data_IF_684008377908
#
_entry.id   IF_684008377908
#
_cell.length_a   1.000
_cell.length_b   1.000
_cell.length_c   1.000
_cell.angle_alpha   90.00
_cell.angle_beta   90.00
_cell.angle_gamma   90.00
#
_symmetry.space_group_name_H-M   'P 1'
#
loop_
_entity.id
_entity.type
_entity.pdbx_description
1 polymer ?
#
# COMPACT_ATOMS: atom_id res chain seq x y z
N UNK A 1 25.58 -14.05 16.93
CA UNK A 1 26.13 -14.33 15.28
C UNK A 1 24.42 -14.34 14.11
N UNK A 2 23.96 -15.13 14.34
CA UNK A 2 23.06 -14.98 13.11
C UNK A 2 22.04 -14.12 12.74
N UNK A 3 21.61 -13.42 13.77
CA UNK A 3 21.07 -12.16 13.62
C UNK A 3 22.07 -11.05 13.50
N UNK A 4 23.27 -11.13 13.62
CA UNK A 4 23.59 -9.72 13.09
C UNK A 4 24.48 -9.86 11.88
N UNK A 5 25.21 -11.09 11.53
CA UNK A 5 24.83 -11.70 9.72
C UNK A 5 23.67 -11.90 8.98
N UNK A 6 22.64 -11.41 9.47
CA UNK A 6 21.34 -11.52 8.55
C UNK A 6 20.94 -9.87 7.90
N UNK A 7 20.47 -10.43 6.53
CA UNK A 7 20.04 -8.86 5.85
C UNK A 7 18.81 -8.74 6.05
N UNK A 8 18.75 -7.62 7.04
CA UNK A 8 17.39 -6.88 7.98
C UNK A 8 17.92 -5.95 8.43
N UNK A 9 16.66 -5.21 8.58
CA UNK A 9 16.95 -3.65 9.28
C UNK A 9 17.54 -3.58 10.34
N UNK A 10 18.30 -2.56 10.32
CA UNK A 10 19.56 -2.49 11.66
C UNK A 10 18.49 -2.13 12.97
N UNK A 11 17.45 -1.78 13.09
CA UNK A 11 16.34 -1.44 14.41
C UNK A 11 15.57 -2.86 14.55
N UNK A 12 15.38 -4.00 13.84
CA UNK A 12 14.81 -4.97 14.10
C UNK A 12 16.44 -6.30 14.36
N UNK A 13 17.40 -5.87 13.58
CA UNK A 13 18.51 -6.58 14.93
C UNK A 13 18.54 -6.16 16.33
N UNK A 14 18.69 -4.88 16.24
CA UNK A 14 19.44 -4.13 17.86
C UNK A 14 17.59 -4.83 18.51
N UNK A 15 16.57 -4.81 18.50
CA UNK A 15 15.55 -4.85 19.17
C UNK A 15 16.17 -6.21 19.82
N UNK A 16 16.13 -7.28 18.27
CA UNK A 16 16.12 -8.73 19.03
C UNK A 16 17.46 -9.34 19.54
N UNK A 17 18.59 -8.32 19.61
CA UNK A 17 20.13 -8.67 19.82
C UNK A 17 19.77 -8.59 21.83
N UNK A 18 18.97 -7.28 21.88
CA UNK A 18 18.53 -6.97 23.27
C UNK A 18 17.98 -7.21 23.85
N UNK A 19 16.61 -8.51 23.71
CA UNK A 19 15.42 -8.73 24.08
C UNK A 19 16.79 -10.05 24.41
N UNK A 20 17.59 -11.11 23.42
CA UNK A 20 17.74 -12.09 23.99
C UNK A 20 19.35 -12.27 25.16
N UNK A 21 19.34 -10.60 25.10
CA UNK A 21 20.70 -10.86 26.00
C UNK A 21 19.76 -10.21 27.65
N UNK A 22 18.70 -9.58 27.60
CA UNK A 22 17.82 -9.29 28.77
C UNK A 22 17.27 -10.41 29.15
N UNK A 23 16.80 -11.68 28.38
CA UNK A 23 16.14 -12.11 29.23
C UNK A 23 16.66 -13.80 27.77
N UNK A 24 18.03 -14.44 28.32
CA UNK A 24 18.53 -15.56 27.55
C UNK A 24 17.81 -16.52 26.58
N UNK A 25 17.05 -17.21 27.51
CA UNK A 25 16.11 -18.63 27.39
C UNK A 25 14.82 -17.82 26.81
N UNK A 26 13.85 -16.77 27.45
CA UNK A 26 12.70 -16.65 26.58
C UNK A 26 13.20 -15.80 25.24
N UNK A 27 13.96 -14.76 25.68
CA UNK A 27 14.08 -14.02 24.41
C UNK A 27 14.79 -15.13 23.40
N UNK A 28 15.23 -16.06 23.48
CA UNK A 28 15.58 -16.98 22.41
C UNK A 28 14.26 -17.55 21.69
N UNK A 29 13.17 -17.96 22.80
CA UNK A 29 12.33 -18.77 22.19
C UNK A 29 11.20 -17.72 21.40
N UNK A 30 11.21 -16.43 21.93
CA UNK A 30 11.06 -15.48 21.38
C UNK A 30 10.81 -15.22 19.47
N UNK A 31 12.43 -15.17 20.03
CA UNK A 31 12.91 -14.93 18.41
C UNK A 31 13.09 -16.07 17.57
N UNK A 32 12.73 -17.46 17.75
CA UNK A 32 12.64 -18.21 17.29
C UNK A 32 11.11 -18.72 16.78
N UNK A 33 10.09 -17.92 17.34
CA UNK A 33 8.66 -18.40 17.47
C UNK A 33 8.59 -16.59 16.22
N UNK A 34 9.23 -15.87 16.57
CA UNK A 34 8.69 -14.18 16.03
C UNK A 34 9.48 -13.24 14.99
N UNK A 35 10.93 -13.67 15.59
CA UNK A 35 12.20 -13.05 14.91
C UNK A 35 12.23 -13.95 13.53
N UNK A 36 12.15 -14.83 13.56
CA UNK A 36 12.42 -16.02 12.05
C UNK A 36 11.64 -15.71 11.01
N UNK A 37 11.67 -14.61 10.02
CA UNK A 37 11.04 -14.69 9.11
C UNK A 37 10.91 -15.49 8.01
N UNK A 38 11.33 -16.46 7.82
CA UNK A 38 11.09 -17.34 7.25
C UNK A 38 9.93 -18.49 6.87
N UNK A 39 9.25 -17.97 5.52
CA UNK A 39 8.45 -18.50 5.20
C UNK A 39 8.59 -20.16 5.06
N UNK A 40 7.62 -20.56 5.02
CA UNK A 40 7.83 -21.98 5.04
C UNK A 40 7.95 -22.35 3.46
N UNK A 41 9.27 -23.01 3.66
CA UNK A 41 9.74 -23.95 1.76
C UNK A 41 8.49 -24.30 0.79
N UNK A 42 7.52 -24.50 1.53
CA UNK A 42 6.18 -25.19 0.10
C UNK A 42 5.76 -23.53 -0.41
N UNK A 43 5.72 -22.79 0.69
CA UNK A 43 4.88 -21.41 0.23
C UNK A 43 6.32 -20.65 -0.43
N UNK A 44 7.17 -20.80 -0.12
CA UNK A 44 8.29 -19.73 -0.78
C UNK A 44 8.68 -21.07 -2.06
N UNK A 45 7.99 -21.74 -2.65
CA UNK A 45 7.95 -22.48 -3.92
C UNK A 45 6.93 -22.01 -4.80
N UNK A 46 5.58 -21.79 -3.76
CA UNK A 46 4.31 -21.35 -5.29
C UNK A 46 5.03 -20.01 -5.06
N UNK A 47 5.35 -19.11 -4.29
CA UNK A 47 5.41 -17.85 -4.09
C UNK A 47 6.31 -17.43 -5.59
N UNK A 48 7.62 -18.13 -5.75
CA UNK A 48 8.54 -18.47 -6.69
C UNK A 48 8.31 -18.49 -8.00
N UNK A 49 7.07 -19.75 -8.29
CA UNK A 49 6.74 -19.85 -9.60
C UNK A 49 5.68 -18.95 -10.07
N UNK A 50 4.48 -18.43 -9.08
CA UNK A 50 3.59 -17.70 -9.18
C UNK A 50 4.85 -16.11 -9.54
N UNK A 51 5.96 -15.85 -9.08
CA UNK A 51 6.50 -14.29 -9.86
C UNK A 51 7.24 -15.29 -10.95
N UNK A 52 7.90 -16.25 -11.32
CA UNK A 52 7.95 -16.66 -12.44
C UNK A 52 7.18 -16.61 -13.58
N UNK A 53 5.86 -16.89 -13.16
CA UNK A 53 5.00 -16.77 -14.54
C UNK A 53 4.57 -15.05 -14.18
N UNK A 54 4.24 -14.56 -13.59
CA UNK A 54 4.63 -12.86 -13.45
C UNK A 54 5.57 -12.02 -14.65
N UNK A 55 6.38 -12.56 -14.36
CA UNK A 55 7.43 -12.16 -15.35
C UNK A 55 7.37 -12.17 -17.02
N UNK A 56 7.18 -13.10 -17.57
CA UNK A 56 6.68 -13.61 -18.47
C UNK A 56 5.98 -12.81 -19.46
N UNK A 57 4.14 -11.97 -18.39
CA UNK A 57 3.52 -11.20 -18.51
C UNK A 57 3.71 -9.66 -18.52
N UNK A 58 4.57 -9.66 -17.24
CA UNK A 58 4.89 -8.00 -17.47
C UNK A 58 6.41 -7.39 -18.71
N UNK A 59 5.29 -7.08 -19.83
CA UNK A 59 6.32 -6.86 -20.47
C UNK A 59 6.16 -5.40 -20.72
N UNK A 60 7.80 -4.96 -20.96
CA UNK A 60 7.82 -3.43 -20.68
C UNK A 60 7.97 -3.11 -22.52
N UNK A 61 7.79 -1.90 -23.17
CA UNK A 61 7.24 -1.78 -23.88
C UNK A 61 8.75 -0.42 -24.31
N UNK A 62 9.84 -1.18 -25.12
CA UNK A 62 10.63 -0.76 -25.41
C UNK A 62 11.09 0.36 -26.59
N UNK A 63 10.21 0.85 -26.90
CA UNK A 63 9.98 2.34 -27.91
C UNK A 63 9.39 3.33 -26.63
N UNK A 64 8.92 2.98 -25.19
CA UNK A 64 8.90 3.99 -24.33
C UNK A 64 10.23 4.11 -24.20
N UNK A 65 11.26 3.37 -23.54
CA UNK A 65 12.25 3.56 -23.09
C UNK A 65 13.22 4.04 -23.88
N UNK A 66 12.72 3.89 -25.09
CA UNK A 66 13.93 4.46 -26.06
C UNK A 66 13.32 6.25 -26.29
N UNK A 67 12.65 6.65 -26.20
CA UNK A 67 12.18 7.53 -25.94
C UNK A 67 12.29 8.89 -24.45
N UNK A 68 12.06 7.67 -23.52
CA UNK A 68 12.68 8.15 -22.22
C UNK A 68 14.42 8.50 -21.99
N UNK A 69 15.17 8.28 -22.49
CA UNK A 69 16.57 8.47 -21.68
C UNK A 69 17.10 9.80 -22.39
N UNK A 70 16.58 10.47 -23.25
CA UNK A 70 17.00 11.69 -24.22
C UNK A 70 16.98 13.33 -22.64
N UNK A 71 15.54 13.28 -22.23
CA UNK A 71 15.28 14.43 -21.35
C UNK A 71 14.83 14.30 -20.04
N UNK A 72 14.14 13.10 -19.75
CA UNK A 72 13.44 13.17 -18.09
C UNK A 72 14.09 12.24 -17.35
N UNK A 73 14.93 12.69 -16.56
CA UNK A 73 15.74 12.08 -15.49
C UNK A 73 15.09 11.82 -14.54
N UNK A 74 13.73 11.79 -13.66
CA UNK A 74 12.96 11.42 -12.91
C UNK A 74 12.17 10.21 -13.25
N UNK A 75 12.05 10.49 -14.41
CA UNK A 75 10.91 9.08 -15.24
C UNK A 75 11.94 8.09 -15.66
N UNK A 76 13.36 8.13 -16.21
CA UNK A 76 14.39 7.40 -16.42
C UNK A 76 14.71 6.67 -14.81
N UNK A 77 15.18 7.59 -14.27
CA UNK A 77 15.31 6.87 -12.56
C UNK A 77 13.90 5.84 -11.72
N UNK A 78 13.25 6.08 -11.91
CA UNK A 78 11.56 5.55 -11.66
C UNK A 78 11.45 4.36 -12.55
N UNK A 79 11.89 4.43 -13.61
CA UNK A 79 11.26 3.45 -14.60
C UNK A 79 12.37 2.32 -14.46
N UNK A 80 13.74 2.15 -14.21
CA UNK A 80 15.06 1.92 -14.03
C UNK A 80 14.79 0.82 -12.47
N UNK A 81 14.65 1.55 -11.61
CA UNK A 81 14.12 0.94 -9.80
C UNK A 81 13.34 0.19 -10.86
N UNK A 82 12.00 0.48 -10.95
CA UNK A 82 10.92 -0.23 -10.82
C UNK A 82 10.72 -1.53 -11.47
N UNK A 83 11.71 -1.17 -12.90
CA UNK A 83 11.70 -2.26 -13.75
C UNK A 83 13.06 -3.31 -13.05
N UNK A 84 14.37 -3.15 -12.35
CA UNK A 84 15.34 -3.69 -11.53
C UNK A 84 14.83 -4.29 -10.35
N UNK A 85 13.82 -3.91 -9.43
CA UNK A 85 13.28 -4.05 -8.42
C UNK A 85 11.71 -5.45 -8.36
N UNK A 86 11.13 -5.13 -9.64
CA UNK A 86 10.31 -6.24 -9.69
C UNK A 86 9.71 -6.51 -11.26
N UNK A 87 10.44 -6.36 -12.22
CA UNK A 87 9.64 -5.80 -13.34
C UNK A 87 8.16 -5.05 -13.64
N UNK A 88 8.45 -4.09 -13.37
CA UNK A 88 7.03 -3.57 -13.19
C UNK A 88 7.46 -2.42 -14.06
N UNK A 89 6.54 -2.01 -15.44
CA UNK A 89 6.97 -2.04 -16.83
C UNK A 89 6.35 -0.42 -16.24
N UNK A 90 6.74 0.82 -17.31
CA UNK A 90 5.77 2.38 -17.62
C UNK A 90 5.23 1.84 -18.62
N UNK A 91 3.88 2.69 -18.66
CA UNK A 91 3.10 3.08 -19.31
C UNK A 91 2.34 4.55 -19.95
N UNK A 92 2.05 4.24 -20.91
CA UNK A 92 1.57 5.76 -21.43
C UNK A 92 -0.02 6.30 -21.94
N UNK A 93 -0.34 4.86 -22.29
CA UNK A 93 -1.95 4.79 -22.86
C UNK A 93 -2.74 4.79 -21.45
N UNK A 94 -2.99 5.51 -20.58
CA UNK A 94 -3.60 5.30 -19.39
C UNK A 94 -4.39 6.33 -19.02
N UNK A 95 -5.89 6.30 -18.46
CA UNK A 95 -6.38 7.67 -18.17
C UNK A 95 -6.20 6.91 -16.48
N UNK A 96 -6.23 8.60 -15.45
CA UNK A 96 -6.16 8.12 -14.94
C UNK A 96 -7.91 9.31 -14.23
N UNK A 97 -7.92 8.93 -12.94
CA UNK A 97 -8.90 9.50 -11.86
C UNK A 97 -8.25 9.43 -10.52
N UNK A 98 -7.71 10.73 -9.59
CA UNK A 98 -7.93 10.48 -8.37
C UNK A 98 -8.95 11.09 -7.89
N UNK A 99 -9.14 9.90 -6.23
CA UNK A 99 -10.37 10.17 -5.41
C UNK A 99 -10.09 11.33 -4.52
N UNK A 100 -10.48 12.40 -4.00
CA UNK A 100 -10.06 12.24 -2.24
C UNK A 100 -10.93 12.29 -1.65
N UNK A 101 -11.64 11.19 -1.91
CA UNK A 101 -12.90 10.50 -1.02
C UNK A 101 -13.00 9.65 -0.73
N UNK A 102 -13.60 8.50 0.20
CA UNK A 102 -13.77 7.17 0.01
C UNK A 102 -15.05 7.15 -0.48
N UNK A 103 -15.93 8.14 -0.04
CA UNK A 103 -17.07 8.31 -0.65
C UNK A 103 -17.06 8.21 -2.48
N UNK A 104 -16.59 8.97 -2.85
CA UNK A 104 -16.29 9.53 -4.50
C UNK A 104 -15.18 7.92 -4.94
N UNK A 105 -14.64 7.17 -4.21
CA UNK A 105 -14.09 6.20 -4.96
C UNK A 105 -15.07 4.97 -5.05
N UNK A 106 -15.82 5.49 -3.88
CA UNK A 106 -16.96 4.09 -3.43
C UNK A 106 -18.46 4.11 -4.54
N UNK A 107 -18.21 5.22 -5.01
CA UNK A 107 -19.42 5.41 -6.28
C UNK A 107 -19.03 5.11 -7.11
N UNK A 108 -18.03 5.57 -7.57
CA UNK A 108 -17.43 5.20 -8.85
C UNK A 108 -16.95 3.57 -8.92
N UNK A 109 -16.48 2.59 -7.79
CA UNK A 109 -16.87 1.47 -7.85
C UNK A 109 -17.95 0.36 -8.38
N UNK A 110 -19.30 1.23 -7.69
CA UNK A 110 -20.65 0.73 -7.79
C UNK A 110 -20.93 0.96 -9.42
N UNK A 111 -20.56 2.43 -10.17
CA UNK A 111 -20.29 2.53 -11.52
C UNK A 111 -19.66 1.75 -12.58
N UNK A 112 -18.34 1.09 -12.28
CA UNK A 112 -18.21 0.06 -12.66
C UNK A 112 -18.21 -1.18 -12.95
N UNK A 113 -18.26 -1.71 -11.37
CA UNK A 113 -18.54 -2.83 -11.42
C UNK A 113 -20.00 -3.32 -12.39
N UNK A 114 -21.12 -2.57 -11.99
CA UNK A 114 -22.32 -2.70 -12.83
C UNK A 114 -22.02 -2.34 -14.77
N UNK A 115 -20.70 -2.23 -14.88
CA UNK A 115 -20.35 -2.28 -15.80
C UNK A 115 -19.96 -4.01 -16.69
N UNK A 116 -19.40 -4.45 -15.70
CA UNK A 116 -18.53 -5.88 -15.72
C UNK A 116 -19.02 -6.99 -17.00
N UNK A 117 -18.51 -7.56 -17.78
CA UNK A 117 -19.09 -8.50 -18.40
C UNK A 117 -18.49 -9.84 -18.70
N UNK A 118 -16.91 -9.24 -18.32
CA UNK A 118 -16.36 -10.67 -18.46
C UNK A 118 -15.53 -11.10 -16.53
N UNK A 119 -15.23 -10.60 -16.07
CA UNK A 119 -14.39 -11.01 -15.21
C UNK A 119 -14.54 -9.57 -13.83
N UNK A 120 -14.57 -9.84 -12.49
CA UNK A 120 -13.99 -8.54 -11.56
C UNK A 120 -13.57 -9.52 -10.22
N UNK A 121 -12.19 -9.14 -10.14
CA UNK A 121 -11.36 -9.55 -9.33
C UNK A 121 -11.16 -8.48 -8.14
N UNK A 122 -11.48 -8.66 -6.62
CA UNK A 122 -11.22 -8.35 -5.57
C UNK A 122 -10.59 -8.66 -4.40
N UNK A 123 -9.65 -7.82 -3.94
CA UNK A 123 -8.36 -8.04 -3.41
C UNK A 123 -8.28 -6.93 -2.16
N UNK A 124 -9.36 -7.22 -0.84
CA UNK A 124 -9.22 -6.25 0.13
C UNK A 124 -8.63 -6.63 1.79
N UNK A 125 -7.82 -5.99 2.24
CA UNK A 125 -7.40 -5.89 3.80
C UNK A 125 -8.48 -6.41 4.61
N UNK A 126 -9.04 -5.58 4.29
CA UNK A 126 -10.62 -5.53 5.47
C UNK A 126 -11.90 -5.61 4.44
N UNK A 127 -12.42 -6.85 4.67
CA UNK A 127 -13.94 -6.38 4.39
C UNK A 127 -15.21 -6.11 5.68
N UNK A 128 -16.15 -5.86 5.86
CA UNK A 128 -16.90 -5.78 6.95
C UNK A 128 -18.19 -5.36 6.58
N UNK A 129 -19.19 -5.98 7.04
CA UNK A 129 -20.52 -6.56 6.62
C UNK A 129 -21.25 -4.64 6.96
N UNK A 130 -21.78 -3.78 6.18
CA UNK A 130 -22.21 -2.93 6.25
C UNK A 130 -22.65 -2.55 4.88
N UNK A 131 -23.24 -0.99 4.69
CA UNK A 131 -24.31 -0.67 3.89
C UNK A 131 -22.88 -0.94 2.60
N UNK A 132 -21.62 -0.14 2.82
CA UNK A 132 -20.80 -0.66 1.36
C UNK A 132 -20.42 -2.07 0.85
N UNK A 133 -20.28 -2.94 1.80
CA UNK A 133 -20.23 -4.11 1.28
C UNK A 133 -21.16 -4.52 0.96
N UNK A 134 -22.77 -4.82 1.77
CA UNK A 134 -23.91 -5.10 0.95
C UNK A 134 -24.12 -4.87 -0.34
N UNK A 135 -24.10 -3.60 -0.82
CA UNK A 135 -24.33 -3.11 -1.88
C UNK A 135 -23.42 -3.60 -2.87
N UNK A 136 -21.74 -3.78 -2.74
CA UNK A 136 -21.21 -4.24 -3.83
C UNK A 136 -21.61 -5.60 -3.80
N UNK A 137 -21.75 -6.52 -2.57
CA UNK A 137 -21.92 -7.92 -2.53
C UNK A 137 -23.06 -8.42 -3.58
N UNK A 138 -24.25 -7.39 -3.24
CA UNK A 138 -25.49 -7.97 -4.45
C UNK A 138 -24.96 -7.37 -5.61
N UNK A 139 -24.21 -6.40 -6.15
CA UNK A 139 -23.76 -6.59 -7.54
C UNK A 139 -22.82 -7.91 -7.90
N UNK A 140 -22.08 -7.84 -7.47
CA UNK A 140 -21.10 -9.38 -7.72
C UNK A 140 -21.92 -10.58 -7.10
N UNK A 141 -23.10 -11.17 -6.75
CA UNK A 141 -24.17 -11.77 -6.82
C UNK A 141 -24.92 -11.92 -8.39
N UNK A 142 -25.20 -10.50 -8.62
CA UNK A 142 -26.18 -10.63 -10.26
C UNK A 142 -25.15 -10.89 -10.86
N UNK A 143 -23.87 -10.25 -11.04
CA UNK A 143 -23.07 -10.24 -12.27
C UNK A 143 -22.43 -11.96 -12.15
N UNK A 144 -22.45 -12.75 -11.16
CA UNK A 144 -22.29 -14.24 -11.17
C UNK A 144 -23.05 -15.24 -11.60
N UNK A 145 -24.52 -14.15 -11.54
CA UNK A 145 -25.36 -14.88 -12.14
C UNK A 145 -25.64 -15.38 -13.43
N UNK A 146 -25.14 -13.93 -13.92
CA UNK A 146 -24.71 -13.83 -15.50
C UNK A 146 -23.85 -14.59 -16.06
N UNK A 147 -23.16 -15.36 -15.33
CA UNK A 147 -22.10 -15.94 -15.71
C UNK A 147 -20.26 -15.20 -15.99
N UNK A 148 -20.36 -13.95 -15.51
CA UNK A 148 -19.59 -13.08 -15.24
C UNK A 148 -18.28 -14.09 -13.91
N UNK A 149 -16.90 -14.15 -14.03
CA UNK A 149 -15.98 -14.77 -13.20
C UNK A 149 -16.00 -13.92 -12.14
N UNK A 150 -16.66 -14.00 -11.14
CA UNK A 150 -16.47 -13.19 -9.92
C UNK A 150 -15.45 -13.55 -8.91
N UNK A 151 -14.31 -13.47 -8.66
CA UNK A 151 -13.17 -13.54 -7.56
C UNK A 151 -12.85 -12.87 -6.50
N UNK A 152 -12.92 -13.34 -4.89
CA UNK A 152 -12.35 -12.18 -4.17
C UNK A 152 -11.23 -12.81 -3.40
N UNK A 153 -10.56 -12.00 -3.00
CA UNK A 153 -9.65 -12.38 -1.79
C UNK A 153 -9.51 -11.20 -0.95
N UNK A 154 -9.80 -12.08 0.51
CA UNK A 154 -9.36 -10.87 2.08
C UNK A 154 -8.87 -11.45 2.32
N UNK A 155 -8.27 -11.02 3.57
CA UNK A 155 -7.18 -10.90 4.83
C UNK A 155 -7.65 -11.64 5.52
N UNK A 156 -7.41 -12.60 6.14
CA UNK A 156 -7.86 -13.42 7.53
C UNK A 156 -8.07 -12.60 8.88
N UNK A 157 -6.78 -12.03 8.96
CA UNK A 157 -6.60 -11.27 9.96
C UNK A 157 -7.16 -9.68 10.04
N UNK A 158 -7.53 -9.34 9.20
CA UNK A 158 -7.90 -7.86 8.65
C UNK A 158 -9.30 -8.11 8.92
N UNK A 159 -10.00 -9.06 8.39
CA UNK A 159 -11.05 -9.19 8.09
C UNK A 159 -12.03 -10.07 9.70
N UNK A 160 -11.04 -10.57 10.10
CA UNK A 160 -10.98 -11.83 11.77
C UNK A 160 -12.50 -11.26 12.55
N UNK A 161 -12.49 -9.93 12.81
CA UNK A 161 -13.54 -9.41 13.83
C UNK A 161 -14.94 -8.98 13.14
N UNK A 162 -14.70 -9.02 11.74
CA UNK A 162 -16.09 -8.33 10.90
C UNK A 162 -16.87 -9.72 10.21
N UNK A 163 -15.90 -10.97 10.05
CA UNK A 163 -16.81 -11.60 9.23
C UNK A 163 -16.63 -13.39 9.72
N UNK A 164 -17.65 -13.80 9.72
CA UNK A 164 -17.64 -15.44 10.24
C UNK A 164 -16.46 -16.25 9.95
N UNK A 165 -16.08 -17.11 10.27
CA UNK A 165 -14.67 -18.27 9.88
C UNK A 165 -15.19 -18.65 8.62
N UNK A 166 -16.35 -18.85 7.94
CA UNK A 166 -16.73 -20.11 7.26
C UNK A 166 -17.21 -18.67 5.79
N UNK A 167 -16.73 -17.54 5.94
CA UNK A 167 -17.41 -16.52 5.31
C UNK A 167 -17.06 -16.83 3.63
N UNK A 168 -15.16 -17.45 3.46
CA UNK A 168 -15.00 -17.90 1.81
C UNK A 168 -16.15 -18.73 1.48
N UNK A 169 -16.54 -20.04 2.39
CA UNK A 169 -17.47 -21.02 1.53
C UNK A 169 -18.92 -20.52 1.68
N UNK A 170 -18.91 -19.51 2.31
CA UNK A 170 -20.45 -19.03 1.86
C UNK A 170 -20.38 -18.51 1.12
N UNK A 171 -20.06 -17.67 0.55
CA UNK A 171 -19.43 -16.71 -1.08
C UNK A 171 -19.36 -17.45 -2.01
N UNK A 172 -18.48 -18.79 -1.95
CA UNK A 172 -18.61 -19.90 -2.88
C UNK A 172 -19.65 -20.33 -3.05
N UNK A 173 -20.62 -20.78 -2.29
CA UNK A 173 -21.91 -20.93 -2.19
C UNK A 173 -22.77 -20.48 -3.03
N UNK A 174 -22.30 -18.82 -3.24
CA UNK A 174 -23.34 -17.74 -4.16
C UNK A 174 -22.80 -18.03 -5.31
N UNK A 175 -21.88 -18.65 -5.62
CA UNK A 175 -21.09 -18.35 -6.99
C UNK A 175 -19.80 -17.41 -7.10
N UNK A 176 -19.65 -16.90 -5.67
CA UNK A 176 -18.32 -16.07 -6.07
C UNK A 176 -17.24 -16.57 -5.38
N UNK A 177 -16.07 -17.20 -6.34
CA UNK A 177 -15.13 -17.51 -5.64
C UNK A 177 -14.24 -16.66 -4.56
N UNK A 178 -13.97 -17.07 -4.04
CA UNK A 178 -13.47 -16.75 -2.37
C UNK A 178 -12.11 -17.34 -1.77
N UNK A 179 -11.35 -16.72 -1.61
CA UNK A 179 -10.14 -17.26 -0.41
C UNK A 179 -9.87 -16.13 0.30
N UNK A 180 -10.26 -16.52 1.77
CA UNK A 180 -8.97 -15.94 2.64
C UNK A 180 -7.34 -16.07 2.72
N UNK A 181 -6.95 -15.20 2.37
CA UNK A 181 -5.39 -14.86 2.49
C UNK A 181 -4.83 -15.27 3.94
N UNK A 182 -3.72 -16.29 3.74
CA UNK A 182 -3.00 -16.60 5.37
C UNK A 182 -3.82 -16.61 6.50
N UNK A 183 -4.95 -17.88 6.45
CA UNK A 183 -5.84 -18.52 7.53
C UNK A 183 -5.40 -18.39 8.49
N UNK A 184 -5.57 -17.84 9.94
CA UNK A 184 -4.97 -18.04 11.32
C UNK A 184 -5.31 -18.99 11.58
N UNK A 185 -3.79 -19.87 11.78
CA UNK A 185 -3.63 -21.68 12.13
C UNK A 185 -2.78 -21.58 13.57
N UNK A 186 -3.03 -21.88 14.55
CA UNK A 186 -1.97 -22.02 15.68
C UNK A 186 -0.84 -22.71 15.48
N UNK A 187 -0.58 -23.08 14.53
CA UNK A 187 0.43 -24.15 14.10
C UNK A 187 1.73 -23.21 12.82
N UNK A 188 1.50 -22.01 12.63
CA UNK A 188 2.07 -20.84 11.40
C UNK A 188 2.18 -19.61 11.78
N UNK A 189 2.63 -19.49 13.76
CA UNK A 189 2.32 -18.16 13.87
C UNK A 189 4.14 -17.38 13.31
N UNK A 190 5.10 -17.61 12.49
CA UNK A 190 5.21 -17.07 11.49
C UNK A 190 4.96 -16.51 10.54
N UNK A 191 4.62 -17.24 9.83
CA UNK A 191 3.94 -16.79 8.39
C UNK A 191 2.41 -15.61 8.35
N UNK A 192 2.28 -15.53 9.59
CA UNK A 192 1.42 -15.05 10.50
C UNK A 192 1.38 -13.39 9.97
N UNK A 193 2.52 -12.72 10.34
CA UNK A 193 3.17 -11.37 9.90
C UNK A 193 2.58 -10.97 8.70
N UNK A 194 3.12 -11.90 7.98
CA UNK A 194 2.98 -11.56 6.24
C UNK A 194 1.55 -11.26 6.05
N UNK A 195 0.99 -9.85 5.59
CA UNK A 195 -0.85 -9.75 5.22
C UNK A 195 -0.57 -9.21 4.19
N UNK A 196 -1.62 -9.30 3.51
CA UNK A 196 -2.24 -8.74 2.58
C UNK A 196 -2.71 -7.66 2.54
N UNK A 197 -2.16 -6.32 2.20
CA UNK A 197 -3.00 -5.23 2.92
C UNK A 197 -2.98 -4.46 1.19
N UNK A 198 -2.88 -5.13 0.77
CA UNK A 198 -3.57 -4.47 -1.05
C UNK A 198 -4.88 -4.11 -1.29
N UNK A 199 -5.25 -3.13 -1.64
CA UNK A 199 -6.25 -2.96 -1.90
C UNK A 199 -6.84 -2.95 -3.66
N UNK A 200 -7.00 -3.66 -3.99
CA UNK A 200 -7.29 -4.04 -5.50
C UNK A 200 -8.54 -4.01 -6.40
N UNK A 201 -9.31 -3.71 -6.71
CA UNK A 201 -10.47 -3.91 -7.87
C UNK A 201 -10.17 -4.29 -9.46
N UNK A 202 -10.58 -4.91 -10.06
CA UNK A 202 -10.67 -5.06 -11.48
C UNK A 202 -11.21 -5.56 -12.25
N UNK A 203 -12.00 -5.06 -12.85
CA UNK A 203 -13.15 -5.18 -13.79
C UNK A 203 -12.53 -5.14 -15.34
N UNK A 204 -13.03 -6.71 -16.05
CA UNK A 204 -12.67 -7.28 -17.44
C UNK A 204 -11.49 -6.23 -17.87
N UNK A 205 -10.22 -6.76 -17.12
CA UNK A 205 -8.86 -6.30 -17.56
C UNK A 205 -8.57 -4.88 -17.79
N UNK A 206 -9.74 -4.01 -18.23
CA UNK A 206 -9.75 -2.66 -18.26
C UNK A 206 -10.04 -1.20 -17.79
N UNK A 207 -10.10 -1.70 -16.45
CA UNK A 207 -10.52 -0.62 -15.01
C UNK A 207 -9.87 -1.30 -14.06
N UNK A 208 -8.78 -1.14 -13.40
CA UNK A 208 -8.35 -1.05 -12.10
C UNK A 208 -8.60 0.33 -10.90
N UNK A 209 -8.98 -0.19 -9.57
CA UNK A 209 -8.69 0.65 -8.66
C UNK A 209 -7.65 0.19 -7.63
N UNK A 210 -7.35 1.38 -6.86
CA UNK A 210 -6.21 1.35 -5.31
C UNK A 210 -6.26 2.74 -4.66
N UNK A 211 -5.71 2.68 -3.69
CA UNK A 211 -5.52 3.06 -2.82
C UNK A 211 -5.70 3.07 -1.10
N UNK A 212 -6.10 3.55 -0.10
CA UNK A 212 -6.00 3.60 1.03
C UNK A 212 -7.52 2.97 1.54
N UNK A 213 -8.27 2.78 0.83
CA UNK A 213 -9.48 2.41 1.42
C UNK A 213 -10.14 0.92 1.03
N UNK A 214 -10.13 0.23 1.98
CA UNK A 214 -11.02 -0.99 1.93
C UNK A 214 -12.55 -1.23 2.20
N UNK A 215 -13.20 -1.85 2.17
CA UNK A 215 -14.56 -2.04 2.33
C UNK A 215 -15.39 -2.48 3.51
N UNK A 216 -15.40 -0.86 4.18
CA UNK A 216 -15.80 -1.02 5.41
C UNK A 216 -16.90 0.69 5.69
N UNK A 217 -18.18 0.50 6.09
CA UNK A 217 -18.54 1.81 6.33
C UNK A 217 -18.19 3.16 6.98
N UNK A 218 -16.93 3.29 7.84
CA UNK A 218 -16.38 4.07 8.49
C UNK A 218 -15.39 4.58 7.25
N UNK A 219 -15.25 3.96 6.07
CA UNK A 219 -14.63 4.39 4.93
C UNK A 219 -14.96 5.73 3.60
N UNK A 220 -16.54 5.30 4.22
CA UNK A 220 -17.30 6.00 3.39
C UNK A 220 -18.27 6.89 4.06
N UNK A 221 -17.57 7.19 5.29
CA UNK A 221 -18.43 8.46 6.45
C UNK A 221 -19.44 7.75 6.49
N UNK A 222 -20.44 6.68 6.15
CA UNK A 222 -21.27 6.61 6.44
C UNK A 222 -21.56 6.08 8.82
N UNK A 223 -20.52 5.56 8.71
CA UNK A 223 -20.07 5.03 10.41
C UNK A 223 -18.84 6.35 10.64
N UNK A 224 -19.33 6.91 11.91
CA UNK A 224 -18.29 7.61 12.57
C UNK A 224 -17.77 7.45 13.68
N UNK A 225 -15.91 6.55 13.66
CA UNK A 225 -15.73 6.06 14.66
C UNK A 225 -14.56 7.07 14.83
N UNK A 226 -13.77 7.57 14.23
CA UNK A 226 -12.50 8.72 14.68
C UNK A 226 -12.57 9.99 14.07
N UNK A 227 -13.75 10.72 14.23
CA UNK A 227 -13.89 11.54 13.25
C UNK A 227 -14.18 11.46 11.90
N UNK A 228 -13.96 12.69 11.04
CA UNK A 228 -14.08 12.29 9.99
C UNK A 228 -12.90 11.50 8.97
N UNK A 229 -13.23 10.76 8.56
CA UNK A 229 -12.85 9.55 7.88
C UNK A 229 -11.82 9.84 6.22
N UNK A 230 -10.36 10.39 5.89
CA UNK A 230 -10.65 10.94 4.89
C UNK A 230 -9.31 9.88 4.36
N UNK A 231 -9.68 9.62 3.16
CA UNK A 231 -9.42 7.95 2.66
C UNK A 231 -8.93 8.72 1.03
N UNK A 232 -8.03 8.04 0.40
CA UNK A 232 -7.97 8.59 -1.56
C UNK A 232 -7.61 7.38 -1.53
N UNK A 233 -7.88 7.72 -3.27
CA UNK A 233 -7.43 6.29 -3.90
C UNK A 233 -7.54 6.50 -5.41
N UNK A 234 -7.35 5.77 -6.60
CA UNK A 234 -7.01 6.29 -7.92
C UNK A 234 -7.87 5.35 -8.81
N UNK A 235 -8.59 5.57 -10.14
CA UNK A 235 -9.00 4.95 -10.68
C UNK A 235 -8.12 4.97 -11.81
N UNK A 236 -7.85 3.42 -12.62
CA UNK A 236 -6.68 3.44 -13.98
C UNK A 236 -7.26 2.94 -15.23
N UNK A 237 -8.12 3.20 -16.07
CA UNK A 237 -8.68 2.92 -17.16
C UNK A 237 -7.16 2.80 -18.14
N UNK A 238 -7.34 0.75 -18.67
CA UNK A 238 -5.98 1.28 -19.99
C UNK A 238 -4.77 0.23 -19.89
N UNK A 239 -4.01 0.06 -20.72
CA UNK A 239 -2.97 -0.80 -20.55
C UNK A 239 -2.10 -1.08 -18.88
N UNK A 240 -2.00 -0.42 -18.10
CA UNK A 240 -1.57 -0.53 -16.88
C UNK A 240 -2.15 -1.23 -15.80
N UNK A 241 -3.33 -1.31 -16.63
CA UNK A 241 -4.84 -2.48 -15.67
C UNK A 241 -4.15 -3.59 -15.40
N UNK A 242 -3.41 -4.24 -16.71
CA UNK A 242 -2.73 -5.44 -16.52
C UNK A 242 -1.89 -5.59 -15.33
N UNK A 243 -1.22 -4.51 -14.73
CA UNK A 243 -0.09 -4.98 -13.91
C UNK A 243 -1.22 -5.38 -12.26
N UNK A 244 -2.28 -4.29 -12.31
CA UNK A 244 -3.03 -4.90 -11.47
C UNK A 244 -3.67 -6.46 -11.27
N UNK A 245 -4.10 -6.72 -12.66
CA UNK A 245 -4.78 -8.05 -13.02
C UNK A 245 -3.86 -9.29 -12.44
N UNK A 246 -2.27 -9.00 -13.36
CA UNK A 246 -1.41 -9.73 -12.67
C UNK A 246 -1.33 -9.86 -11.06
N UNK A 247 -0.91 -8.75 -10.55
CA UNK A 247 -0.77 -9.24 -9.46
C UNK A 247 -1.85 -9.66 -8.03
N UNK A 248 -3.31 -9.67 -8.83
CA UNK A 248 -4.29 -9.86 -8.15
C UNK A 248 -4.47 -12.01 -8.33
N UNK A 249 -3.74 -12.13 -9.52
CA UNK A 249 -3.92 -13.44 -10.12
C UNK A 249 -2.50 -14.32 -9.32
N UNK A 250 -1.37 -13.81 -9.30
CA UNK A 250 -0.26 -13.96 -8.25
C UNK A 250 -0.74 -14.74 -7.00
N UNK A 251 -1.19 -13.75 -5.77
CA UNK A 251 -2.22 -14.18 -4.91
C UNK A 251 -2.95 -15.09 -4.71
N UNK A 252 -4.37 -14.62 -5.89
CA UNK A 252 -5.04 -16.07 -6.18
C UNK A 252 -4.20 -17.42 -6.84
N UNK A 253 -3.10 -17.68 -7.65
CA UNK A 253 -2.65 -18.87 -7.61
C UNK A 253 -1.72 -19.39 -6.47
N UNK A 254 -1.36 -18.44 -5.23
CA UNK A 254 -0.51 -18.97 -4.46
C UNK A 254 -1.38 -19.59 -3.33
N UNK A 255 -3.25 -19.38 -3.24
CA UNK A 255 -3.89 -19.33 -2.51
C UNK A 255 -4.76 -21.03 -3.29
N UNK A 256 -4.88 -20.70 -4.23
CA UNK A 256 -5.95 -21.88 -5.13
C UNK A 256 -5.02 -23.20 -5.21
N UNK A 257 -6.03 -24.24 -5.50
CA UNK A 257 -5.51 -25.87 -5.60
C UNK A 257 -4.79 -25.74 -6.88
N UNK A 258 -5.66 -25.24 -7.77
CA UNK A 258 -6.31 -24.93 -9.46
C UNK A 258 -5.19 -23.70 -9.70
N UNK A 259 -4.48 -24.11 -10.38
CA UNK A 259 -4.01 -23.05 -11.36
C UNK A 259 -4.39 -22.47 -12.55
N UNK A 260 -4.54 -20.66 -12.30
CA UNK A 260 -5.08 -19.96 -13.06
C UNK A 260 -4.07 -19.40 -14.26
N UNK A 261 -4.37 -19.82 -15.34
CA UNK A 261 -3.46 -19.13 -16.41
C UNK A 261 -3.38 -17.50 -16.21
N UNK A 262 -2.67 -16.69 -16.80
CA UNK A 262 -2.57 -15.39 -16.75
C UNK A 262 -3.12 -14.45 -17.84
N UNK A 263 -3.12 -15.37 -19.31
CA UNK A 263 -3.21 -14.79 -20.54
C UNK A 263 -4.55 -14.74 -20.58
N UNK A 264 -5.63 -15.56 -20.48
CA UNK A 264 -7.10 -15.24 -20.50
C UNK A 264 -7.66 -14.11 -19.70
N UNK A 265 -6.95 -13.39 -18.99
CA UNK A 265 -7.32 -12.32 -17.99
C UNK A 265 -6.43 -10.53 -18.47
N UNK A 266 -5.57 -11.04 -19.45
CA UNK A 266 -4.83 -9.92 -19.84
C UNK A 266 -5.37 -9.35 -21.50
N UNK A 267 -5.57 -8.50 -21.61
CA UNK A 267 -6.05 -7.59 -22.30
C UNK A 267 -4.91 -7.47 -23.39
N UNK A 268 -5.27 -7.50 -24.96
CA UNK A 268 -4.63 -7.01 -25.84
C UNK A 268 -4.23 -5.19 -25.37
N UNK A 269 -2.77 -4.94 -25.36
CA UNK A 269 -3.12 -3.54 -25.74
C UNK A 269 -3.27 -2.68 -27.00
N UNK A 270 -3.35 -3.04 -27.67
CA UNK A 270 -4.06 -2.40 -28.97
C UNK A 270 -5.44 -1.83 -28.71
N UNK A 271 -5.71 -2.07 -27.86
CA UNK A 271 -7.42 -2.17 -27.21
C UNK A 271 -7.60 -0.82 -26.55
N UNK A 272 -5.76 -0.27 -26.44
CA UNK A 272 -5.95 0.70 -25.58
C UNK A 272 -5.44 1.85 -26.25
N UNK A 273 -5.12 1.69 -27.52
CA UNK A 273 -4.16 2.48 -28.14
C UNK A 273 -4.85 3.91 -28.90
N UNK A 274 -6.16 4.08 -29.03
CA UNK A 274 -6.98 4.89 -28.65
C UNK A 274 -6.82 6.04 -27.56
N UNK A 275 -6.57 5.49 -26.37
CA UNK A 275 -6.40 6.50 -25.20
C UNK A 275 -5.05 6.93 -25.44
N UNK A 276 -5.21 8.39 -25.49
CA UNK A 276 -4.34 9.61 -25.46
C UNK A 276 -4.34 10.31 -23.84
N UNK A 277 -3.66 9.98 -23.25
CA UNK A 277 -3.27 11.30 -21.74
C UNK A 277 -2.11 10.84 -21.53
N UNK A 278 -1.62 12.24 -21.46
CA UNK A 278 -0.37 12.62 -21.49
C UNK A 278 0.27 12.25 -20.28
N UNK A 279 1.69 12.04 -20.24
CA UNK A 279 2.24 11.20 -18.76
C UNK A 279 2.39 9.77 -19.07
N UNK A 280 2.95 9.25 -17.64
CA UNK A 280 3.40 7.61 -17.52
C UNK A 280 3.13 7.25 -16.56
N UNK A 281 2.67 6.15 -16.18
CA UNK A 281 2.59 5.47 -15.22
C UNK A 281 3.10 4.18 -14.62
N UNK A 282 3.19 4.16 -13.55
CA UNK A 282 3.99 2.49 -12.71
C UNK A 282 3.16 1.82 -11.91
N UNK A 283 2.55 1.27 -12.05
CA UNK A 283 1.72 0.26 -11.05
C UNK A 283 2.64 -0.79 -10.89
N UNK A 284 2.74 -0.71 -9.69
CA UNK A 284 3.45 -1.75 -8.80
C UNK A 284 2.93 -2.43 -8.08
N UNK A 285 3.41 -3.71 -7.21
CA UNK A 285 3.31 -4.34 -5.98
C UNK A 285 4.15 -4.61 -5.00
N UNK A 286 4.45 -4.92 -4.17
CA UNK A 286 5.69 -5.18 -3.04
C UNK A 286 5.01 -6.17 -2.15
N UNK A 287 5.97 -7.19 -2.31
CA UNK A 287 5.83 -8.35 -1.24
C UNK A 287 6.85 -8.92 -0.13
N UNK A 288 6.65 -9.31 0.76
CA UNK A 288 7.36 -9.25 2.04
C UNK A 288 8.59 -10.49 1.91
N UNK A 289 8.41 -11.64 0.81
CA UNK A 289 9.03 -12.72 0.16
C UNK A 289 10.40 -12.40 -0.72
N UNK A 290 10.29 -11.05 -1.59
CA UNK A 290 11.45 -10.77 -2.27
C UNK A 290 12.48 -10.34 -1.56
N UNK A 291 13.73 -9.72 -2.17
CA UNK A 291 14.74 -9.21 -1.32
C UNK A 291 14.86 -7.78 -1.72
N UNK A 292 13.98 -6.99 -2.38
CA UNK A 292 13.88 -5.37 -3.05
C UNK A 292 12.67 -4.85 -1.74
N UNK A 293 12.47 -4.15 -1.51
CA UNK A 293 12.19 -3.09 -0.53
C UNK A 293 11.13 -2.12 -1.81
N UNK A 294 10.36 -2.96 -3.00
CA UNK A 294 9.62 -1.89 -3.85
C UNK A 294 9.48 -0.25 -3.52
N UNK A 295 8.22 -0.69 -2.62
CA UNK A 295 7.72 0.44 -1.67
C UNK A 295 8.50 1.42 -0.87
N UNK A 296 9.37 1.10 -0.42
CA UNK A 296 10.87 1.92 0.26
C UNK A 296 11.21 2.67 -0.85
N UNK A 297 11.40 2.18 -1.51
CA UNK A 297 12.41 2.82 -2.92
C UNK A 297 11.88 3.60 -3.66
N UNK A 298 10.43 2.92 -3.92
CA UNK A 298 9.85 4.71 -4.36
C UNK A 298 9.55 5.47 -3.95
N UNK A 299 9.03 5.57 -2.63
CA UNK A 299 9.62 7.04 -1.43
C UNK A 299 10.73 7.83 -1.53
N UNK A 300 11.67 6.54 -1.17
CA UNK A 300 13.00 7.13 -1.26
C UNK A 300 13.59 7.91 -2.60
N UNK A 301 13.53 7.30 -3.69
CA UNK A 301 13.85 7.70 -5.12
C UNK A 301 12.72 8.96 -5.26
N UNK A 302 11.21 9.31 -5.05
CA UNK A 302 10.66 10.40 -5.08
C UNK A 302 11.11 11.49 -4.32
N UNK A 303 11.68 11.16 -2.83
CA UNK A 303 12.22 12.25 -2.48
C UNK A 303 13.45 12.13 -2.86
N UNK A 304 14.29 11.59 -3.27
CA UNK A 304 15.21 11.78 -4.22
C UNK A 304 15.89 13.02 -5.57
N UNK A 305 14.39 12.65 -6.12
CA UNK A 305 14.13 13.32 -6.91
C UNK A 305 13.44 15.24 -6.97
N UNK A 306 13.08 15.07 -5.48
CA UNK A 306 12.20 16.44 -5.50
C UNK A 306 13.27 17.40 -5.79
N UNK A 307 12.88 18.78 -6.02
CA UNK A 307 13.80 19.73 -5.95
C UNK A 307 13.01 21.00 -5.24
N UNK A 308 11.73 21.28 -5.25
CA UNK A 308 10.77 21.77 -4.66
C UNK A 308 10.00 21.84 -3.30
N UNK A 309 9.32 20.50 -3.63
CA UNK A 309 8.63 20.02 -2.47
C UNK A 309 8.58 18.74 -2.67
N UNK A 310 8.18 17.95 -1.46
CA UNK A 310 7.65 16.95 -1.35
C UNK A 310 6.17 16.75 -0.18
N UNK A 311 5.13 16.65 -0.69
CA UNK A 311 3.71 16.22 0.06
C UNK A 311 3.63 14.82 0.32
N UNK A 312 3.35 14.24 1.81
CA UNK A 312 3.28 13.16 1.98
C UNK A 312 1.64 12.84 3.07
N UNK A 313 0.78 12.45 2.53
CA UNK A 313 0.10 11.65 3.47
C UNK A 313 0.12 10.52 3.89
N UNK A 314 0.00 9.85 5.82
CA UNK A 314 0.14 8.59 6.32
C UNK A 314 -0.90 8.65 7.10
N UNK A 315 -1.25 7.09 7.66
CA UNK A 315 -2.01 7.04 8.74
C UNK A 315 -1.19 6.64 10.18
N UNK A 316 0.53 6.23 9.47
CA UNK A 316 1.23 5.40 10.68
C UNK A 316 2.61 6.18 10.17
N UNK A 317 3.05 7.19 11.16
CA UNK A 317 4.92 7.54 10.80
C UNK A 317 6.13 7.16 11.52
N UNK A 318 5.78 5.91 11.65
CA UNK A 318 7.01 4.64 12.01
C UNK A 318 8.58 4.47 11.34
N UNK A 319 8.93 5.22 11.18
CA UNK A 319 10.21 5.62 10.10
C UNK A 319 11.40 4.51 10.56
N UNK A 320 12.27 3.65 9.50
CA UNK A 320 13.45 3.41 9.44
C UNK A 320 14.56 4.39 9.45
N UNK A 321 15.83 4.29 9.57
CA UNK A 321 16.87 5.15 9.46
C UNK A 321 17.24 5.72 8.12
N UNK A 322 16.77 4.84 7.12
CA UNK A 322 16.96 5.11 5.52
C UNK A 322 16.23 6.35 5.38
N UNK A 323 14.65 6.33 5.82
CA UNK A 323 13.47 7.01 5.44
C UNK A 323 13.91 8.57 6.35
N UNK A 324 14.65 8.22 7.20
CA UNK A 324 15.00 9.22 8.04
C UNK A 324 15.39 10.51 7.81
N UNK A 325 16.59 10.00 6.90
CA UNK A 325 17.80 10.22 6.72
C UNK A 325 17.66 10.61 5.38
N UNK A 326 16.32 10.35 4.16
CA UNK A 326 16.18 10.75 3.02
C UNK A 326 15.26 12.00 3.13
N UNK A 327 14.61 12.08 3.95
CA UNK A 327 13.62 12.68 4.23
C UNK A 327 14.37 14.56 4.98
N UNK A 328 15.32 13.93 6.09
CA UNK A 328 16.63 15.08 5.90
C UNK A 328 17.53 15.75 5.29
N UNK A 329 17.69 14.89 4.20
CA UNK A 329 18.49 15.44 2.97
C UNK A 329 17.71 15.88 1.93
N UNK A 330 16.13 15.73 2.34
CA UNK A 330 15.67 16.23 1.05
C UNK A 330 15.21 17.96 1.74
N UNK A 331 15.65 18.18 2.86
CA UNK A 331 15.11 19.08 3.43
C UNK A 331 16.10 20.13 3.49
N UNK A 332 17.38 19.77 3.57
CA UNK A 332 18.85 19.98 3.50
C UNK A 332 19.44 20.52 2.09
N UNK A 333 18.76 19.73 1.15
CA UNK A 333 18.75 20.45 -0.43
C UNK A 333 17.73 21.66 -0.50
N UNK A 334 17.07 22.12 0.13
CA UNK A 334 15.80 23.00 -0.19
C UNK A 334 14.35 22.58 -0.51
N UNK A 335 14.13 21.47 0.03
CA UNK A 335 12.83 20.71 -0.36
C UNK A 335 11.96 21.08 0.46
N UNK A 336 10.65 21.90 0.14
CA UNK A 336 9.78 21.92 1.29
C UNK A 336 8.82 20.26 1.60
N UNK A 337 9.56 19.87 2.86
CA UNK A 337 8.77 18.32 2.64
C UNK A 337 8.07 18.67 3.56
N UNK A 338 6.49 18.20 3.27
CA UNK A 338 5.18 18.74 4.52
C UNK A 338 5.05 16.78 4.41
N UNK A 339 4.83 16.04 5.85
CA UNK A 339 3.79 15.47 6.19
C UNK A 339 2.70 15.20 6.80
N UNK A 340 1.37 14.53 6.84
CA UNK A 340 0.19 14.74 6.84
C UNK A 340 -0.02 13.69 7.81
N UNK A 341 -0.77 13.27 9.17
CA UNK A 341 -0.67 12.31 9.90
C UNK A 341 -2.23 12.70 10.38
N UNK A 342 -2.97 11.82 11.19
CA UNK A 342 -4.46 11.57 11.42
C UNK A 342 -4.20 12.50 12.76
N UNK A 343 -4.87 13.43 13.08
CA UNK A 343 -5.33 14.32 14.42
C UNK A 343 -6.22 13.67 15.52
N UNK A 344 -6.98 12.44 15.02
CA UNK A 344 -7.58 11.32 16.28
C UNK A 344 -7.13 10.33 15.27
N UNK A 345 -6.48 9.37 16.44
CA UNK A 345 -5.76 8.16 15.82
C UNK A 345 -6.74 7.26 15.93
N UNK A 346 -6.31 5.82 15.44
CA UNK A 346 -6.83 4.69 15.43
C UNK A 346 -6.83 3.79 16.40
N UNK A 347 -5.42 3.78 17.02
CA UNK A 347 -4.18 3.08 18.17
C UNK A 347 -3.62 3.70 18.28
N UNK A 348 -4.04 4.39 20.06
CA UNK A 348 -3.49 5.02 20.16
C UNK A 348 -1.67 4.55 20.76
N UNK A 349 -1.33 3.44 20.88
CA UNK A 349 -0.11 3.08 21.51
C UNK A 349 0.78 3.42 20.13
N UNK A 350 0.62 3.24 18.80
CA UNK A 350 0.83 3.15 17.82
C UNK A 350 1.34 4.55 17.28
N UNK A 351 0.56 5.67 17.50
CA UNK A 351 -0.20 7.05 17.13
C UNK A 351 1.27 7.93 18.26
N UNK A 352 1.67 7.28 19.30
CA UNK A 352 2.47 7.83 20.39
C UNK A 352 3.99 7.10 19.56
N UNK A 353 4.32 5.84 18.60
CA UNK A 353 5.53 6.18 18.39
C UNK A 353 5.34 6.67 16.78
N UNK A 354 4.69 7.07 16.36
CA UNK A 354 3.85 8.28 15.42
C UNK A 354 4.72 9.79 15.83
N UNK A 355 4.15 9.96 17.11
CA UNK A 355 4.74 11.38 17.55
C UNK A 355 6.09 10.97 18.26
N UNK A 356 6.67 10.28 18.41
CA UNK A 356 8.36 9.78 18.90
C UNK A 356 9.19 10.25 17.72
N UNK A 357 8.80 10.30 16.94
CA UNK A 357 9.30 10.81 15.19
C UNK A 357 9.58 12.49 15.06
N UNK A 358 8.25 13.48 15.68
CA UNK A 358 8.09 14.44 15.31
C UNK A 358 9.17 15.47 15.59
N UNK A 359 9.63 15.41 16.75
CA UNK A 359 11.21 16.15 17.23
C UNK A 359 12.53 15.98 16.66
N UNK A 360 12.50 15.03 16.15
CA UNK A 360 13.53 14.20 15.11
C UNK A 360 13.58 15.18 13.32
N UNK A 361 12.45 14.92 13.21
CA UNK A 361 11.95 15.31 11.98
C UNK A 361 11.77 17.06 11.60
N UNK A 362 10.97 17.60 12.89
CA UNK A 362 10.56 18.87 12.64
C UNK A 362 12.35 19.85 13.43
N UNK A 363 13.32 19.56 13.83
CA UNK A 363 14.27 19.84 14.17
C UNK A 363 14.93 19.87 12.67
N UNK A 364 15.14 19.04 12.14
CA UNK A 364 15.53 19.11 10.48
C UNK A 364 14.79 19.52 9.55
N UNK A 365 13.97 20.46 9.83
CA UNK A 365 12.63 21.26 8.89
C UNK A 365 11.89 20.72 7.91
N UNK A 366 11.43 19.13 8.67
CA UNK A 366 10.39 18.66 8.33
C UNK A 366 9.09 19.37 8.83
N UNK A 367 7.89 19.79 8.10
CA UNK A 367 6.77 20.25 8.35
C UNK A 367 5.55 18.98 8.72
N UNK A 368 4.93 18.97 9.79
CA UNK A 368 4.33 17.99 10.34
C UNK A 368 2.68 18.64 10.43
N UNK A 369 1.83 17.96 9.72
CA UNK A 369 0.45 18.37 10.06
C UNK A 369 -0.01 16.91 10.68
N UNK A 370 -0.96 18.10 11.83
CA UNK A 370 -2.42 17.00 12.16
C UNK A 370 -3.55 16.89 12.01
N UNK A 371 -4.25 16.09 11.11
CA UNK A 371 -6.01 16.63 10.45
C UNK A 371 -6.43 16.58 11.44
N UNK A 372 -6.93 17.53 11.56
CA UNK A 372 -7.97 18.08 12.94
C UNK A 372 -9.34 17.37 12.40
N UNK A 373 -9.81 17.12 11.91
CA UNK A 373 -11.31 16.79 11.61
C UNK A 373 -11.42 15.14 11.63
N UNK A 374 -10.06 14.54 11.90
CA UNK A 374 -10.46 13.22 12.45
C UNK A 374 -9.06 12.28 11.65
N UNK A 375 -9.73 11.39 11.19
CA UNK A 375 -8.28 10.14 10.84
C UNK A 375 -8.47 10.34 9.18
N UNK A 376 -6.92 11.06 8.81
CA UNK A 376 -6.34 10.52 7.35
C UNK A 376 -5.51 9.46 7.39
N UNK A 377 -6.39 8.48 6.36
CA UNK A 377 -5.76 7.05 5.97
C UNK A 377 -5.44 6.96 4.19
N UNK A 378 -5.59 8.25 3.72
CA UNK A 378 -4.59 7.93 2.14
C UNK A 378 -3.45 8.30 2.76
N UNK A 379 -2.66 7.53 1.68
CA UNK A 379 -0.95 7.10 1.46
C UNK A 379 -0.90 7.88 -0.01
N UNK A 380 -0.62 9.00 -0.24
CA UNK A 380 -0.41 9.70 -0.97
C UNK A 380 0.97 10.33 -1.14
N UNK A 381 2.12 10.51 -2.07
CA UNK A 381 3.05 11.56 -2.30
C UNK A 381 2.84 12.36 -3.12
N UNK A 382 3.04 13.53 -2.98
CA UNK A 382 3.15 14.08 -4.26
C UNK A 382 4.51 14.81 -4.69
N UNK A 383 5.03 15.32 -5.42
CA UNK A 383 6.77 15.75 -5.87
C UNK A 383 6.57 16.85 -6.87
N UNK A 384 6.42 18.05 -6.43
CA UNK A 384 6.80 19.09 -7.67
C UNK A 384 6.36 19.21 -8.91
N UNK A 385 4.68 18.99 -8.62
CA UNK A 385 3.54 18.98 -9.77
C UNK A 385 3.99 17.91 -10.83
N UNK A 386 4.91 17.12 -10.58
CA UNK A 386 5.00 16.12 -11.46
C UNK A 386 4.80 14.86 -11.47
N UNK A 387 5.00 14.63 -10.43
CA UNK A 387 5.28 13.08 -9.68
C UNK A 387 4.34 12.68 -8.80
N UNK A 388 3.30 11.62 -8.73
CA UNK A 388 3.03 11.59 -7.62
C UNK A 388 2.64 9.67 -7.21
N UNK A 389 2.47 9.10 -6.14
CA UNK A 389 2.29 7.91 -5.26
C UNK A 389 1.11 7.89 -4.81
N UNK A 390 0.19 6.99 -5.64
CA UNK A 390 -1.10 6.57 -4.82
C UNK A 390 -1.75 5.22 -4.61
N UNK A 391 -1.60 4.70 -3.36
CA UNK A 391 -1.61 3.34 -3.14
C UNK A 391 -1.77 2.83 -1.57
N UNK A 392 -1.24 1.89 -1.18
CA UNK A 392 -1.99 1.20 -0.16
C UNK A 392 -0.59 1.38 1.04
N UNK A 393 0.49 1.84 0.60
CA UNK A 393 1.94 1.55 1.39
C UNK A 393 1.45 2.89 2.30
N UNK A 394 1.56 2.80 3.72
CA UNK A 394 1.83 2.95 4.89
C UNK A 394 3.32 3.33 5.05
N UNK A 395 3.55 4.80 5.67
CA UNK A 395 5.02 5.14 5.96
C UNK A 395 5.50 4.20 7.35
N UNK A 396 5.78 2.85 7.51
CA UNK A 396 5.44 1.90 8.62
C UNK A 396 6.43 0.89 8.15
N UNK A 397 7.26 0.12 9.17
CA UNK A 397 8.26 -1.31 8.92
C UNK A 397 7.06 -2.11 8.29
N UNK A 398 5.94 -2.56 8.90
CA UNK A 398 5.02 -3.10 8.66
C UNK A 398 4.81 -3.00 7.12
N UNK A 399 4.32 -1.97 6.45
CA UNK A 399 3.86 -1.87 5.06
C UNK A 399 5.55 -1.89 4.17
N UNK A 400 6.67 -1.75 4.66
CA UNK A 400 8.15 -1.62 3.89
C UNK A 400 8.53 -3.27 3.61
N UNK A 401 8.35 -3.79 5.01
CA UNK A 401 9.04 -4.80 5.30
C UNK A 401 8.06 -6.14 5.54
N UNK A 402 6.94 -6.33 5.66
CA UNK A 402 6.29 -7.41 5.89
C UNK A 402 4.78 -7.44 5.24
N UNK A 403 4.36 -6.58 4.63
CA UNK A 403 3.09 -6.59 4.11
C UNK A 403 3.07 -6.89 2.37
N UNK A 404 2.47 -7.54 2.02
CA UNK A 404 1.63 -7.26 0.12
C UNK A 404 1.14 -6.15 0.01
N UNK A 405 1.59 -5.24 -0.58
CA UNK A 405 0.97 -3.31 -1.18
C UNK A 405 1.28 -3.56 -2.50
N UNK A 406 0.80 -2.42 -2.94
CA UNK A 406 0.30 -2.04 -3.80
C UNK A 406 0.20 -0.57 -4.64
N UNK A 407 0.26 -0.02 -5.19
CA UNK A 407 0.77 1.25 -5.62
C UNK A 407 0.32 1.88 -7.43
N UNK A 408 0.31 2.85 -7.49
CA UNK A 408 0.33 3.82 -9.17
C UNK A 408 1.25 5.02 -8.31
N UNK A 409 2.81 5.02 -9.12
CA UNK A 409 3.21 6.22 -9.15
C UNK A 409 3.07 6.41 -10.85
N UNK A 410 2.66 7.82 -10.86
CA UNK A 410 2.37 8.48 -12.20
C UNK A 410 3.60 10.15 -12.37
N UNK A 411 3.29 10.10 -13.17
CA UNK A 411 4.61 11.30 -14.06
C UNK A 411 3.71 12.18 -15.07
N UNK A 412 3.52 13.36 -15.05
CA UNK A 412 3.22 14.35 -16.03
C UNK A 412 1.61 13.70 -16.29
N UNK A 413 1.25 13.51 -15.60
CA UNK A 413 -0.31 12.97 -15.47
C UNK A 413 -1.43 14.01 -15.54
N UNK A 414 -2.39 14.39 -15.86
CA UNK A 414 -3.70 15.34 -15.48
C UNK A 414 -4.12 15.06 -14.05
N UNK A 415 -3.86 14.70 -13.27
CA UNK A 415 -4.61 14.28 -11.84
C UNK A 415 -3.50 15.07 -10.99
N UNK A 416 -2.57 14.95 -11.63
CA UNK A 416 -1.27 15.88 -10.29
C UNK A 416 -2.19 16.74 -9.78
N UNK A 417 -2.29 17.44 -10.79
CA UNK A 417 -3.38 19.19 -10.41
C UNK A 417 -4.96 19.18 -8.91
N UNK A 418 -5.37 17.93 -9.60
CA UNK A 418 -6.41 17.18 -8.29
C UNK A 418 -5.36 16.85 -7.19
N UNK A 419 -4.89 16.53 -7.14
CA UNK A 419 -3.53 15.33 -5.84
C UNK A 419 -3.51 16.86 -5.16
N UNK A 420 -2.92 17.75 -5.82
CA UNK A 420 -2.15 18.87 -5.31
C UNK A 420 -3.02 19.81 -4.60
N UNK A 421 -4.32 20.17 -5.22
CA UNK A 421 -5.32 20.72 -4.70
C UNK A 421 -5.85 19.86 -3.46
N UNK A 422 -6.04 18.74 -3.36
CA UNK A 422 -6.77 18.20 -2.21
C UNK A 422 -5.79 17.95 -1.37
N UNK A 423 -4.24 18.37 -1.10
CA UNK A 423 -3.36 18.60 -0.40
C UNK A 423 -3.82 19.98 0.76
N UNK A 424 -3.35 20.78 -0.57
CA UNK A 424 -3.95 21.99 -0.66
C UNK A 424 -5.07 22.34 0.76
N UNK A 425 -6.13 22.09 0.65
CA UNK A 425 -7.65 21.75 1.23
C UNK A 425 -7.05 21.25 2.54
N UNK A 426 -6.33 19.65 2.60
CA UNK A 426 -5.97 18.85 3.53
C UNK A 426 -4.88 20.14 4.84
N UNK A 427 -4.31 21.01 4.02
CA UNK A 427 -3.18 21.65 5.05
C UNK A 427 -4.23 22.72 6.01
N UNK A 428 -5.22 23.39 5.05
CA UNK A 428 -6.14 24.52 5.93
C UNK A 428 -6.74 24.18 6.85
N UNK A 429 -7.11 22.26 6.95
CA UNK A 429 -8.01 22.55 8.43
C UNK A 429 -6.95 21.21 8.97
N UNK A 430 -5.42 21.20 8.65
CA UNK A 430 -4.88 20.77 9.50
C UNK A 430 -3.74 21.73 10.59
N UNK A 431 -3.89 21.15 11.99
CA UNK A 431 -3.11 21.71 12.84
C UNK A 431 -1.48 21.43 12.45
N UNK A 432 -0.70 22.42 12.34
CA UNK A 432 1.06 22.50 12.15
C UNK A 432 1.45 22.13 13.21
N UNK A 433 2.18 21.09 13.22
CA UNK A 433 2.59 20.89 14.72
C UNK A 433 4.69 21.54 14.65
N UNK A 434 4.20 22.41 16.03
CA UNK A 434 5.48 23.11 16.46
C UNK A 434 6.22 22.50 16.99
N UNK A 435 7.46 22.93 16.72
CA UNK A 435 8.70 22.48 17.39
C UNK A 435 8.57 22.62 19.05
N UNK A 436 8.10 23.93 19.54
CA UNK A 436 7.87 24.03 20.92
C UNK A 436 6.48 22.94 21.48
N UNK A 437 5.68 22.68 20.77
CA UNK A 437 4.78 21.74 21.68
C UNK A 437 5.56 20.26 21.29
N UNK A 438 6.92 20.06 20.69
CA UNK A 438 7.47 18.61 20.72
C UNK A 438 8.31 19.10 22.06
N UNK A 439 9.10 19.80 22.18
CA UNK A 439 9.99 20.19 23.40
C UNK A 439 9.33 20.59 24.60
N UNK A 440 7.92 20.94 24.97
CA UNK A 440 6.70 21.04 26.03
C UNK A 440 6.26 19.86 26.26
N UNK A 441 6.32 18.55 25.92
CA UNK A 441 5.89 17.43 26.22
C UNK A 441 6.24 16.57 27.45
N UNK A 442 5.81 16.82 28.33
CA UNK A 442 5.89 15.62 29.55
C UNK A 442 7.19 14.81 29.62
N UNK A 443 8.28 15.26 30.02
CA UNK A 443 9.82 14.16 30.54
C UNK A 443 9.26 12.53 30.18
N UNK A 444 8.56 11.87 31.07
CA UNK A 444 7.60 11.13 31.35
C UNK A 444 7.39 10.43 30.22
N UNK A 445 6.34 10.98 29.20
CA UNK A 445 5.89 10.84 28.15
C UNK A 445 7.04 10.53 27.12
N UNK A 446 8.24 11.35 26.91
CA UNK A 446 9.28 11.31 25.91
C UNK A 446 9.64 9.81 25.96
N UNK A 447 9.84 9.59 27.84
CA UNK A 447 10.49 8.10 27.84
C UNK A 447 10.09 7.02 27.39
N UNK A 448 8.27 7.25 27.26
CA UNK A 448 7.26 6.13 27.28
C UNK A 448 7.28 6.15 25.56
N UNK A 449 7.65 7.07 25.02
CA UNK A 449 7.65 7.19 23.13
C UNK A 449 8.86 6.39 22.77
N UNK A 450 10.00 6.82 23.68
CA UNK A 450 11.61 6.21 23.38
C UNK A 450 11.17 4.85 23.46
N UNK A 451 10.45 4.50 24.62
CA UNK A 451 10.75 3.15 24.57
C UNK A 451 9.90 2.65 24.03
N UNK A 452 8.39 2.70 23.56
CA UNK A 452 7.77 2.13 22.77
C UNK A 452 8.48 2.36 21.00
N UNK A 453 9.35 3.31 20.69
CA UNK A 453 9.96 3.30 19.41
C UNK A 453 11.05 1.94 19.35
N UNK A 454 11.61 1.78 20.18
CA UNK A 454 12.53 0.33 20.15
C UNK A 454 11.65 -0.97 19.60
N UNK A 455 10.53 -0.80 19.90
CA UNK A 455 9.57 -1.88 19.76
C UNK A 455 8.79 -1.46 17.94
N UNK A 456 9.20 -0.21 17.59
CA UNK A 456 8.92 -0.20 16.03
C UNK A 456 9.04 -1.40 14.91
N UNK A 457 10.00 -2.30 15.15
CA UNK A 457 10.01 -2.75 13.99
C UNK A 457 8.62 -4.39 14.26
N UNK A 458 8.30 -4.61 15.47
CA UNK A 458 7.49 -5.32 15.49
C UNK A 458 5.92 -4.94 15.27
N UNK A 459 5.79 -3.74 15.39
CA UNK A 459 4.51 -3.22 15.72
C UNK A 459 3.36 -2.75 14.22
#
# INVERSE_FOLDING_TARGET
MHIINRDSDSSSKLLWVLLIMSFPIFGGIVYLLLGNRKIPKALMIKDRQAYSDYKKYALQNIEILSDLHEDDYVLDKMTSMAWTNGYFPVYDNCLLTYFPSGEEQYQAFIQELIKAEDFIFMEFFIINKGVMWNTILQILMDKAAMGVDVRVIYDDMGSLTYLPRDYAKMLNARGIQTHAFNPLRPQLAMAMNNRDHRKILVIDGKVAFTGGCNISDEYINTKKRFGHWKDMGCMIKGAGVEMFTISFLQIWNYQASEYTSYSRFIQNREVFSSLKNPGYIIPFSDSPTDENNTSLNMHLNMLGCAKDYCWITTPYLILDAEMISSLKLAVSNGVDVRIVVPGIPDKKMVYEVTKANFDTLIKAGVKIYEYTPGFIHGKVCIVDDSSALVGTVNMDFRSYYQHYECGVWMHETTCLTDIKNDFEEIFKVSHEVSLEECVNTNPAVKVYRNILKVFSPIM
#
